data_IF_198592749783
#
_entry.id   IF_198592749783
#
_cell.length_a   1.000
_cell.length_b   1.000
_cell.length_c   1.000
_cell.angle_alpha   90.00
_cell.angle_beta   90.00
_cell.angle_gamma   90.00
#
_symmetry.space_group_name_H-M   'P 1'
#
loop_
_entity.id
_entity.type
_entity.pdbx_description
1 polymer ?
#
# COMPACT_ATOMS: atom_id res chain seq x y z
N UNK A 1 17.31 -44.74 -61.22
CA UNK A 1 16.53 -44.57 -60.00
C UNK A 1 16.90 -43.99 -58.93
N UNK A 2 16.62 -42.81 -58.56
CA UNK A 2 17.05 -42.07 -57.60
C UNK A 2 16.06 -42.16 -56.64
N UNK A 3 16.36 -42.74 -55.12
CA UNK A 3 15.56 -42.60 -53.93
C UNK A 3 15.95 -41.28 -53.37
N UNK A 4 14.55 -40.34 -53.31
CA UNK A 4 14.60 -39.05 -52.90
C UNK A 4 14.29 -39.37 -51.34
N UNK A 5 15.56 -38.78 -50.53
CA UNK A 5 15.78 -38.81 -49.23
C UNK A 5 14.72 -37.69 -48.87
N UNK A 6 13.67 -38.86 -48.29
CA UNK A 6 12.43 -37.48 -46.95
C UNK A 6 12.89 -36.46 -46.35
N UNK A 7 12.75 -35.05 -46.33
CA UNK A 7 12.54 -34.15 -45.39
C UNK A 7 12.66 -34.19 -44.02
N UNK A 8 13.77 -34.99 -43.46
CA UNK A 8 13.51 -34.91 -41.77
C UNK A 8 13.21 -34.07 -41.53
N UNK A 9 11.63 -33.77 -40.78
CA UNK A 9 11.54 -32.88 -39.85
C UNK A 9 12.09 -32.82 -38.54
N UNK A 10 12.57 -31.33 -38.58
CA UNK A 10 13.80 -30.80 -37.39
C UNK A 10 12.94 -30.52 -36.36
N UNK A 11 12.96 -31.21 -35.32
CA UNK A 11 12.09 -31.16 -34.34
C UNK A 11 12.60 -29.76 -33.44
N UNK A 12 11.70 -28.58 -33.41
CA UNK A 12 12.07 -27.96 -33.03
C UNK A 12 11.89 -27.68 -31.60
N UNK A 13 13.61 -28.26 -31.05
CA UNK A 13 13.53 -28.01 -29.34
C UNK A 13 13.22 -26.78 -29.20
N UNK A 14 11.91 -27.09 -28.39
CA UNK A 14 11.57 -25.57 -27.26
C UNK A 14 12.73 -25.00 -26.80
N UNK A 15 13.08 -23.75 -27.15
CA UNK A 15 14.16 -22.83 -26.45
C UNK A 15 14.07 -23.22 -24.51
N UNK A 16 14.58 -23.43 -24.26
CA UNK A 16 14.40 -23.57 -22.53
C UNK A 16 14.80 -22.04 -22.38
N UNK A 17 13.05 -22.10 -21.13
CA UNK A 17 12.70 -21.36 -20.55
C UNK A 17 13.89 -20.66 -19.82
N UNK A 18 14.21 -19.03 -20.06
CA UNK A 18 15.00 -17.86 -19.88
C UNK A 18 14.78 -17.82 -18.94
N UNK A 19 15.15 -18.02 -17.44
CA UNK A 19 14.63 -18.11 -15.79
C UNK A 19 15.17 -16.64 -16.15
N UNK A 20 13.56 -15.50 -15.76
CA UNK A 20 13.59 -14.37 -15.70
C UNK A 20 14.32 -14.28 -14.68
N UNK A 21 15.50 -13.55 -14.39
CA UNK A 21 15.79 -12.91 -13.64
C UNK A 21 14.84 -11.98 -12.78
N UNK A 22 14.18 -11.82 -11.87
CA UNK A 22 13.41 -10.69 -11.54
C UNK A 22 14.26 -10.10 -10.46
N UNK A 23 14.97 -9.04 -11.11
CA UNK A 23 16.07 -8.37 -10.51
C UNK A 23 14.93 -7.30 -9.10
N UNK A 24 15.35 -7.61 -7.70
CA UNK A 24 14.71 -7.34 -6.67
C UNK A 24 14.75 -5.36 -6.95
N UNK A 25 13.09 -4.69 -7.28
CA UNK A 25 13.65 -2.97 -7.30
C UNK A 25 12.93 -2.80 -6.23
N UNK A 26 13.80 -2.25 -5.21
CA UNK A 26 13.96 -1.78 -4.09
C UNK A 26 12.78 -0.41 -4.02
N UNK A 27 12.32 0.53 -5.08
CA UNK A 27 11.39 1.19 -4.87
C UNK A 27 9.91 0.50 -4.88
N UNK A 28 9.61 -0.94 -5.31
CA UNK A 28 8.67 -1.71 -5.74
C UNK A 28 8.41 -2.01 -4.16
N UNK A 29 9.27 -2.57 -4.34
CA UNK A 29 9.43 -3.12 -2.46
C UNK A 29 8.97 -2.15 -1.47
N UNK A 30 10.01 -1.27 -1.20
CA UNK A 30 9.26 -0.24 -0.12
C UNK A 30 8.03 0.06 -0.39
N UNK A 31 7.39 0.68 -2.11
CA UNK A 31 5.98 0.62 -1.88
C UNK A 31 4.97 -0.18 -1.67
N UNK A 32 5.65 -1.78 -1.79
CA UNK A 32 5.17 -2.76 -1.17
C UNK A 32 4.28 -2.67 0.40
N UNK A 33 5.13 -2.40 1.14
CA UNK A 33 5.58 -2.31 2.61
C UNK A 33 4.75 -1.40 3.20
N UNK A 34 5.33 0.00 2.53
CA UNK A 34 4.17 1.24 2.41
C UNK A 34 2.44 0.41 2.26
N UNK A 35 2.36 0.23 1.66
CA UNK A 35 0.77 -0.79 1.44
C UNK A 35 0.54 -1.18 2.33
N UNK A 36 0.88 -2.58 3.00
CA UNK A 36 0.88 -2.87 4.18
C UNK A 36 0.56 -2.35 5.09
N UNK A 37 1.96 -1.63 5.66
CA UNK A 37 1.67 -0.78 6.50
C UNK A 37 -0.25 0.58 6.21
N UNK A 38 -0.12 0.73 5.69
CA UNK A 38 -1.75 1.47 5.32
C UNK A 38 -2.59 0.54 5.68
N UNK A 39 -2.59 -0.68 4.75
CA UNK A 39 -3.63 -1.96 4.91
C UNK A 39 -4.05 -2.20 6.02
N UNK A 40 -2.69 -2.07 7.25
CA UNK A 40 -3.03 -2.85 8.51
C UNK A 40 -3.53 -1.34 9.26
N UNK A 41 -3.14 0.07 9.23
CA UNK A 41 -3.70 1.03 9.82
C UNK A 41 -5.58 0.98 9.38
N UNK A 42 -6.24 0.48 8.48
CA UNK A 42 -7.14 0.95 7.97
C UNK A 42 -7.92 -0.14 8.50
N UNK A 43 -7.45 -1.60 8.60
CA UNK A 43 -7.80 -2.61 9.39
C UNK A 43 -8.25 -2.59 10.80
N UNK A 44 -7.19 -1.62 11.56
CA UNK A 44 -7.68 -1.19 12.69
C UNK A 44 -7.98 -0.18 12.87
N UNK A 45 -8.65 0.83 12.45
CA UNK A 45 -9.58 2.01 11.93
C UNK A 45 -10.36 1.20 11.86
N UNK A 46 -10.95 -0.07 11.00
CA UNK A 46 -12.12 -0.86 10.83
C UNK A 46 -12.78 -1.36 12.35
N UNK A 47 -11.65 -2.03 13.18
CA UNK A 47 -12.06 -2.62 14.54
C UNK A 47 -12.50 -1.55 15.55
N UNK A 48 -11.85 -0.38 15.36
CA UNK A 48 -11.87 0.97 16.40
C UNK A 48 -13.67 1.49 15.58
N UNK A 49 -14.26 1.42 15.02
CA UNK A 49 -15.81 1.28 14.38
C UNK A 49 -16.77 0.20 14.43
N UNK A 50 -16.21 -0.81 14.84
CA UNK A 50 -17.00 -2.18 15.17
C UNK A 50 -17.60 -1.42 16.35
N UNK A 51 -18.79 -1.08 17.14
CA UNK A 51 -19.36 -0.49 17.70
C UNK A 51 -20.17 -1.18 18.91
N UNK A 52 -20.33 -1.28 19.84
CA UNK A 52 -21.10 -1.94 20.95
C UNK A 52 -22.22 -0.50 21.10
N UNK A 53 -23.29 -1.40 21.68
CA UNK A 53 -24.06 0.05 22.11
C UNK A 53 -23.42 0.90 23.32
N UNK A 54 -24.14 2.48 22.65
CA UNK A 54 -23.73 3.74 23.49
C UNK A 54 -22.52 4.51 22.42
N UNK A 55 -21.38 3.62 21.73
CA UNK A 55 -20.28 4.58 20.94
C UNK A 55 -20.82 5.35 20.24
N UNK A 56 -20.51 6.28 20.55
CA UNK A 56 -20.69 8.01 20.07
C UNK A 56 -20.28 8.06 18.31
N UNK A 57 -22.00 7.93 17.68
CA UNK A 57 -21.31 7.93 16.19
C UNK A 57 -20.56 8.73 15.73
N UNK A 58 -20.79 10.34 16.08
CA UNK A 58 -20.03 10.94 15.62
C UNK A 58 -18.37 10.95 15.45
N UNK A 59 -17.83 10.24 16.43
CA UNK A 59 -16.55 9.49 16.53
C UNK A 59 -16.29 8.46 15.63
N UNK A 60 -17.50 7.66 15.27
CA UNK A 60 -16.90 6.31 14.55
C UNK A 60 -17.10 7.05 12.94
N UNK A 61 -18.44 8.22 12.44
CA UNK A 61 -17.72 8.76 11.37
C UNK A 61 -16.80 9.58 10.71
N UNK A 62 -16.08 10.67 12.28
CA UNK A 62 -14.77 11.06 12.00
C UNK A 62 -13.68 9.59 11.73
N UNK A 63 -14.20 8.53 12.60
CA UNK A 63 -12.73 7.62 11.80
C UNK A 63 -12.79 7.37 10.72
N UNK A 64 -14.09 7.09 10.19
CA UNK A 64 -14.45 6.58 8.63
C UNK A 64 -14.08 7.50 7.85
N UNK A 65 -14.23 8.62 8.25
CA UNK A 65 -13.34 10.01 7.47
C UNK A 65 -11.93 9.79 7.26
N UNK A 66 -11.36 9.54 8.67
CA UNK A 66 -9.75 8.90 7.79
C UNK A 66 -9.32 7.43 7.60
N UNK A 67 -10.38 6.71 7.56
CA UNK A 67 -9.97 5.55 6.61
C UNK A 67 -10.12 5.57 5.38
N UNK A 68 -10.93 6.76 4.82
CA UNK A 68 -11.24 6.97 3.65
C UNK A 68 -10.10 7.62 2.69
N UNK A 69 -9.81 9.08 3.53
CA UNK A 69 -7.98 9.53 3.82
C UNK A 69 -7.24 8.23 3.53
N UNK A 70 -7.14 7.68 4.14
CA UNK A 70 -6.10 6.25 3.89
C UNK A 70 -5.85 5.45 2.71
N UNK A 71 -7.74 5.41 2.72
CA UNK A 71 -7.67 4.42 1.25
C UNK A 71 -7.19 5.01 0.23
N UNK A 72 -7.88 6.16 -0.42
CA UNK A 72 -7.24 7.36 -1.40
C UNK A 72 -5.60 7.16 -1.52
N UNK A 73 -4.93 7.25 -0.41
CA UNK A 73 -3.56 7.32 -0.49
C UNK A 73 -2.93 5.84 -0.38
N UNK A 74 -3.78 5.62 -0.08
CA UNK A 74 -3.38 3.47 -0.50
C UNK A 74 -3.50 2.91 -1.93
N UNK A 75 -4.58 3.84 -2.32
CA UNK A 75 -4.52 3.60 -4.09
C UNK A 75 -3.85 4.08 -4.67
N UNK A 76 -3.05 5.48 -4.54
CA UNK A 76 -1.70 5.86 -4.76
C UNK A 76 -0.54 5.29 -4.85
N UNK A 77 -0.73 4.91 -3.39
CA UNK A 77 0.70 3.84 -3.59
C UNK A 77 0.80 2.39 -4.17
N UNK A 78 -0.27 1.85 -4.33
CA UNK A 78 -0.17 0.46 -5.25
C UNK A 78 -0.06 1.16 -6.99
N UNK A 79 -0.90 1.95 -7.44
CA UNK A 79 -0.56 2.52 -8.78
C UNK A 79 0.68 2.85 -8.92
N UNK A 80 0.90 3.41 -8.18
CA UNK A 80 2.79 4.09 -8.35
C UNK A 80 3.59 2.70 -8.22
N UNK A 81 3.20 1.69 -7.43
CA UNK A 81 3.96 -0.14 -7.51
C UNK A 81 3.90 -0.38 -9.07
N UNK A 82 2.78 -0.27 -9.53
CA UNK A 82 2.22 -0.82 -10.73
C UNK A 82 3.21 -0.86 -11.85
N UNK A 83 3.67 0.67 -11.81
CA UNK A 83 4.55 1.23 -13.00
C UNK A 83 5.70 0.29 -13.19
N UNK A 84 5.76 -0.02 -14.19
CA UNK A 84 7.09 -1.31 -15.04
C UNK A 84 8.39 -0.68 -15.42
N UNK A 85 7.95 0.73 -15.73
CA UNK A 85 9.30 1.80 -16.37
C UNK A 85 9.74 2.60 -15.34
N UNK A 86 11.15 2.54 -15.47
CA UNK A 86 11.82 3.18 -14.08
C UNK A 86 12.05 4.35 -14.37
N UNK A 87 11.93 5.48 -15.16
CA UNK A 87 11.87 7.12 -15.45
C UNK A 87 10.07 7.29 -14.78
N UNK A 88 9.34 7.04 -15.41
CA UNK A 88 7.91 7.02 -15.37
C UNK A 88 7.57 6.41 -13.72
N UNK A 89 8.28 5.67 -12.94
CA UNK A 89 7.92 5.08 -11.29
C UNK A 89 8.81 6.01 -10.64
N UNK A 90 10.01 6.73 -11.36
CA UNK A 90 10.59 8.12 -10.73
C UNK A 90 9.48 9.14 -10.58
N UNK A 91 8.99 9.50 -11.66
CA UNK A 91 8.45 10.91 -11.56
C UNK A 91 7.23 10.24 -10.61
N UNK A 92 6.79 8.96 -10.52
CA UNK A 92 5.20 9.12 -10.15
C UNK A 92 5.59 8.55 -8.49
N UNK A 93 6.64 8.49 -8.20
CA UNK A 93 7.45 8.33 -6.53
C UNK A 93 7.81 9.97 -5.82
N UNK A 94 8.18 11.17 -7.22
CA UNK A 94 8.16 12.14 -6.88
C UNK A 94 6.77 12.91 -6.39
N UNK A 95 5.24 12.53 -7.38
CA UNK A 95 4.16 13.13 -7.08
C UNK A 95 3.60 12.13 -5.72
N UNK A 96 3.87 11.19 -5.76
CA UNK A 96 3.41 10.42 -4.55
C UNK A 96 4.04 11.30 -3.22
N UNK A 97 5.28 10.94 -3.18
CA UNK A 97 5.93 12.41 -2.34
C UNK A 97 5.42 13.66 -1.70
N UNK A 98 4.91 14.32 -2.91
CA UNK A 98 4.11 15.84 -2.86
C UNK A 98 2.37 15.21 -1.91
N UNK A 99 2.16 14.19 -1.83
CA UNK A 99 1.08 14.14 -1.19
C UNK A 99 1.34 13.30 0.23
N UNK A 100 2.30 13.39 0.58
CA UNK A 100 2.91 13.22 2.15
C UNK A 100 2.47 13.79 3.15
N UNK A 101 2.19 15.38 2.66
CA UNK A 101 1.57 16.24 3.81
C UNK A 101 0.29 16.05 3.57
N UNK A 102 -0.30 15.60 3.12
CA UNK A 102 -2.09 14.99 2.82
C UNK A 102 -2.67 13.80 3.87
N UNK A 103 -1.23 12.93 4.13
CA UNK A 103 -1.23 11.92 4.25
C UNK A 103 -1.05 12.03 6.11
N UNK A 104 -0.06 12.92 6.59
CA UNK A 104 0.26 13.71 7.52
C UNK A 104 -0.54 14.50 8.09
N UNK A 105 -1.30 15.17 7.81
CA UNK A 105 -2.68 15.94 7.93
C UNK A 105 -3.93 14.10 8.18
N UNK A 106 -3.67 13.60 7.77
CA UNK A 106 -4.89 12.10 7.92
C UNK A 106 -4.02 11.97 9.33
N UNK A 107 -2.39 11.61 10.12
CA UNK A 107 -1.99 11.07 10.88
C UNK A 107 -2.64 11.84 11.95
N UNK A 108 -2.68 13.63 11.79
CA UNK A 108 -2.55 14.36 13.10
C UNK A 108 -4.20 14.57 13.26
N UNK A 109 -5.27 14.29 12.58
CA UNK A 109 -6.22 14.32 12.66
C UNK A 109 -6.50 12.67 13.93
N UNK A 110 -6.11 11.81 13.44
CA UNK A 110 -5.91 10.72 13.86
C UNK A 110 -5.61 10.68 15.38
N UNK A 111 -4.29 11.46 15.48
CA UNK A 111 -3.83 11.67 16.73
C UNK A 111 -4.84 12.46 17.81
N UNK A 112 -5.89 13.58 17.13
CA UNK A 112 -6.49 14.32 17.29
C UNK A 112 -8.05 13.57 18.03
N UNK A 113 -7.85 12.30 17.31
CA UNK A 113 -8.90 11.14 17.91
C UNK A 113 -8.60 10.02 19.24
N UNK A 114 -7.53 9.95 19.16
CA UNK A 114 -6.84 9.23 20.04
C UNK A 114 -6.90 10.07 20.96
N UNK A 115 -6.42 11.34 20.82
CA UNK A 115 -6.41 12.03 22.64
C UNK A 115 -7.67 11.93 23.48
N UNK A 116 -9.02 12.22 22.30
CA UNK A 116 -10.11 12.43 23.10
C UNK A 116 -10.64 11.29 23.93
N UNK A 117 -10.95 11.41 25.24
CA UNK A 117 -11.58 10.65 26.69
C UNK A 117 -12.79 10.35 26.12
N UNK A 118 -13.49 10.92 25.10
CA UNK A 118 -14.99 9.73 25.35
C UNK A 118 -15.44 9.02 24.34
N UNK A 119 -14.28 8.24 24.17
CA UNK A 119 -14.40 6.80 24.00
C UNK A 119 -14.12 5.88 24.45
N UNK A 120 -14.43 4.49 24.38
CA UNK A 120 -14.10 3.20 25.18
C UNK A 120 -12.85 2.69 24.72
N UNK A 121 -12.14 2.57 26.10
CA UNK A 121 -10.64 1.83 26.08
C UNK A 121 -9.81 1.52 24.82
N UNK A 122 -10.53 0.27 24.80
CA UNK A 122 -10.45 -0.45 23.17
C UNK A 122 -9.86 0.09 22.29
N UNK A 123 -10.76 1.67 21.76
CA UNK A 123 -11.03 2.22 20.73
C UNK A 123 -9.18 2.89 20.43
N UNK A 124 -8.57 3.28 21.66
CA UNK A 124 -7.43 3.83 21.92
C UNK A 124 -6.67 3.02 21.33
N UNK A 125 -6.73 1.72 21.67
CA UNK A 125 -5.86 0.63 20.88
C UNK A 125 -5.59 0.55 19.45
N UNK A 126 -6.85 0.24 18.72
CA UNK A 126 -6.61 0.48 17.64
C UNK A 126 -6.08 1.92 17.28
N UNK A 127 -6.70 2.69 17.25
CA UNK A 127 -6.44 3.81 17.21
C UNK A 127 -4.62 4.28 17.00
N UNK A 128 -4.31 4.27 18.51
CA UNK A 128 -2.72 3.96 17.92
C UNK A 128 -1.98 3.03 17.67
N UNK A 129 -2.60 1.83 16.85
CA UNK A 129 -1.63 0.78 16.47
C UNK A 129 -1.92 1.56 14.67
N UNK A 130 -3.14 2.35 14.58
CA UNK A 130 -2.94 2.50 13.14
C UNK A 130 -2.06 3.91 13.05
N UNK A 131 -2.20 4.88 14.22
CA UNK A 131 -1.16 5.85 13.78
C UNK A 131 0.01 5.44 13.90
N UNK A 132 0.68 4.26 14.70
CA UNK A 132 1.85 3.64 14.09
C UNK A 132 2.06 3.48 12.95
N UNK A 133 1.10 2.66 12.25
CA UNK A 133 1.23 2.35 10.77
C UNK A 133 1.57 3.10 9.91
N UNK A 134 0.48 4.34 9.82
CA UNK A 134 0.82 5.86 9.54
C UNK A 134 2.06 6.38 9.33
N UNK A 135 2.70 6.48 10.28
CA UNK A 135 3.95 7.22 10.97
C UNK A 135 5.10 5.93 9.90
N UNK A 136 4.86 4.82 10.10
CA UNK A 136 5.72 3.63 9.48
C UNK A 136 5.37 4.31 7.68
N UNK A 137 4.66 4.33 7.13
CA UNK A 137 4.29 4.40 5.71
C UNK A 137 4.66 6.00 5.78
N UNK A 138 4.76 6.97 6.08
CA UNK A 138 5.17 8.26 6.30
C UNK A 138 6.02 8.09 5.67
N UNK A 139 7.33 7.59 6.52
CA UNK A 139 8.91 7.30 7.11
C UNK A 139 9.47 6.62 5.49
N UNK A 140 8.38 5.52 5.40
CA UNK A 140 8.79 4.66 4.26
C UNK A 140 9.07 5.76 2.91
N UNK A 141 8.00 6.25 2.48
CA UNK A 141 7.42 7.07 1.51
C UNK A 141 8.49 8.23 1.17
N UNK A 142 8.80 9.14 2.66
CA UNK A 142 9.82 9.92 2.68
C UNK A 142 11.32 8.97 2.11
N UNK A 143 11.44 7.99 2.48
CA UNK A 143 12.74 7.34 2.11
C UNK A 143 12.97 6.58 1.00
N UNK A 144 11.86 6.60 0.05
CA UNK A 144 11.93 6.18 -1.49
C UNK A 144 13.33 7.17 -1.91
N UNK A 145 13.68 6.83 -3.05
CA UNK A 145 14.88 7.23 -3.95
C UNK A 145 14.35 8.21 -4.65
#
# INVERSE_FOLDING_TARGET
>A
MSLEAGVRETYITPKPFTQQIFLPNPTQDSLLNTSEALRFAKKELHYATVGDPGYDQAIINQILAVEEAIDAYLAQVLNTRRIARKDLLAEAVVKLKEQLPSLKATGDQLKGLAANTGKPEWVNVYLNMALASVAEAEARVNGLP
#
